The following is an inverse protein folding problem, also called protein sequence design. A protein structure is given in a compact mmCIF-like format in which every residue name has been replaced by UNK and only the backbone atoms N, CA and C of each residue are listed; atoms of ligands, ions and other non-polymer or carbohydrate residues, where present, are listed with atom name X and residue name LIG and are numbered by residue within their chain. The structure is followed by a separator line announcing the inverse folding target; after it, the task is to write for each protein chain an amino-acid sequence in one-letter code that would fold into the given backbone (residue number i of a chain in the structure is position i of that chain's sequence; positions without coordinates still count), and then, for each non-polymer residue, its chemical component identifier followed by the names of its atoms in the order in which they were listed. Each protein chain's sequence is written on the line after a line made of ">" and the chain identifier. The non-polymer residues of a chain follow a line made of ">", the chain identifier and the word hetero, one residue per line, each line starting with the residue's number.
data_IF_446985583346
#
_entry.id   IF_446985583346
#
_cell.length_a   1.000
_cell.length_b   1.000
_cell.length_c   1.000
_cell.angle_alpha   90.00
_cell.angle_beta   90.00
_cell.angle_gamma   90.00
#
_symmetry.space_group_name_H-M   'P 1'
#
loop_
_entity.id
_entity.type
_entity.pdbx_description
1 polymer ?
#
# COMPACT_ATOMS: atom_id res chain seq x y z
N UNK A 1 14.68 11.54 -24.60
CA UNK A 1 15.82 11.60 -23.77
C UNK A 1 16.90 11.19 -23.92
N UNK A 2 18.00 11.71 -24.31
CA UNK A 2 19.65 10.79 -24.85
C UNK A 2 19.80 10.18 -23.97
N UNK A 3 19.54 8.76 -23.12
CA UNK A 3 20.01 7.95 -22.56
C UNK A 3 21.48 7.60 -22.71
N UNK A 4 22.46 7.28 -21.92
CA UNK A 4 24.20 6.90 -21.66
C UNK A 4 24.42 6.04 -22.21
N UNK A 5 24.76 5.39 -23.18
CA UNK A 5 24.59 3.80 -22.53
C UNK A 5 25.12 2.62 -22.11
N UNK A 6 25.89 3.38 -21.11
CA UNK A 6 25.85 2.75 -19.69
C UNK A 6 24.49 2.81 -18.75
N UNK A 7 23.81 3.51 -18.85
CA UNK A 7 22.16 3.66 -18.27
C UNK A 7 21.28 2.76 -18.90
N UNK A 8 21.20 2.51 -20.39
CA UNK A 8 20.92 1.56 -21.04
C UNK A 8 20.97 0.39 -20.61
N UNK A 9 22.01 -0.21 -20.58
CA UNK A 9 22.83 -1.15 -19.97
C UNK A 9 22.07 -1.55 -18.62
N UNK A 10 22.48 -0.54 -17.53
CA UNK A 10 21.39 -1.06 -16.23
C UNK A 10 20.02 -1.06 -16.70
N UNK A 11 19.41 0.11 -17.34
CA UNK A 11 17.83 -0.34 -17.49
C UNK A 11 17.65 -1.84 -18.04
N UNK A 12 18.39 -2.52 -18.86
CA UNK A 12 18.12 -3.22 -19.36
C UNK A 12 18.20 -4.76 -18.22
N UNK A 13 19.46 -4.95 -17.30
CA UNK A 13 19.82 -5.04 -16.34
C UNK A 13 18.11 -5.34 -15.46
N UNK A 14 17.82 -4.00 -15.10
CA UNK A 14 16.67 -4.17 -14.09
C UNK A 14 15.62 -5.16 -14.68
N UNK A 15 15.25 -4.78 -16.17
CA UNK A 15 14.34 -5.50 -16.93
C UNK A 15 13.59 -6.64 -16.79
N UNK A 16 15.48 -7.25 -17.09
CA UNK A 16 15.55 -8.97 -16.80
C UNK A 16 15.50 -9.27 -15.29
N UNK A 17 15.76 -8.37 -14.66
CA UNK A 17 15.26 -8.44 -13.02
C UNK A 17 13.80 -8.50 -12.68
N UNK A 18 12.87 -7.62 -13.01
CA UNK A 18 11.83 -7.31 -13.34
C UNK A 18 11.13 -8.60 -14.18
N UNK A 19 11.33 -9.17 -14.66
CA UNK A 19 10.71 -10.39 -15.51
C UNK A 19 10.84 -11.39 -15.31
N UNK A 20 12.30 -11.80 -14.48
CA UNK A 20 12.80 -12.51 -13.34
C UNK A 20 11.71 -12.80 -12.32
N UNK A 21 11.75 -11.88 -11.50
CA UNK A 21 10.72 -11.60 -10.11
C UNK A 21 9.09 -12.28 -10.71
N UNK A 22 8.72 -11.86 -11.82
CA UNK A 22 7.22 -12.01 -12.47
C UNK A 22 7.04 -13.68 -12.70
N UNK A 23 8.22 -14.33 -13.24
CA UNK A 23 8.26 -15.52 -13.09
C UNK A 23 8.37 -16.48 -12.02
N UNK A 24 9.24 -15.71 -10.65
CA UNK A 24 9.44 -16.55 -9.96
C UNK A 24 7.90 -16.03 -8.79
N UNK A 25 7.19 -14.87 -8.41
CA UNK A 25 5.72 -15.08 -8.10
C UNK A 25 4.85 -15.73 -8.86
N UNK A 26 4.90 -16.46 -10.35
CA UNK A 26 3.59 -17.03 -10.48
C UNK A 26 4.16 -18.61 -10.04
N UNK A 27 5.50 -19.18 -10.05
CA UNK A 27 5.72 -20.50 -9.48
C UNK A 27 5.53 -20.60 -8.31
N UNK A 28 6.34 -19.75 -7.30
CA UNK A 28 6.02 -19.57 -5.82
C UNK A 28 4.26 -19.41 -5.53
N UNK A 29 3.56 -19.03 -6.50
CA UNK A 29 2.18 -18.60 -6.19
C UNK A 29 1.51 -20.54 -6.41
N UNK A 30 1.68 -21.03 -7.54
CA UNK A 30 1.50 -22.23 -8.08
C UNK A 30 1.72 -23.39 -6.60
N UNK A 31 3.29 -23.18 -6.36
CA UNK A 31 3.70 -24.31 -5.29
C UNK A 31 2.72 -23.89 -3.88
N UNK A 32 2.37 -22.09 -3.38
CA UNK A 32 1.78 -22.00 -2.21
C UNK A 32 0.30 -22.38 -2.31
N UNK A 33 -0.36 -22.37 -3.56
CA UNK A 33 -1.73 -22.97 -3.73
C UNK A 33 -2.11 -24.29 -3.55
N UNK A 34 -1.16 -24.88 -4.18
CA UNK A 34 -1.01 -26.73 -3.77
C UNK A 34 -0.40 -27.19 -2.43
N UNK A 35 0.25 -26.40 -1.59
CA UNK A 35 0.28 -26.76 -0.60
C UNK A 35 -1.01 -26.05 0.51
N UNK A 36 -1.46 -25.35 0.17
CA UNK A 36 -2.15 -23.98 1.33
C UNK A 36 -3.58 -25.13 1.62
N UNK A 37 -4.38 -26.28 0.86
CA UNK A 37 -4.94 -26.76 1.00
C UNK A 37 -4.75 -27.96 2.22
N UNK A 38 -3.58 -28.57 1.40
CA UNK A 38 -3.04 -29.56 2.52
C UNK A 38 -3.07 -29.15 3.70
N UNK A 39 -2.30 -27.63 4.31
CA UNK A 39 -2.12 -27.22 5.25
C UNK A 39 -3.11 -26.97 5.96
N UNK A 40 -4.39 -25.98 5.69
CA UNK A 40 -5.34 -26.06 5.76
C UNK A 40 -6.69 -27.35 6.35
N UNK A 41 -6.31 -28.57 5.81
CA UNK A 41 -7.16 -29.57 6.08
C UNK A 41 -6.54 -30.66 7.19
N UNK A 42 -4.92 -30.43 7.51
CA UNK A 42 -4.51 -31.02 8.11
C UNK A 42 -4.41 -29.91 9.65
N UNK A 43 -4.53 -28.58 9.62
CA UNK A 43 -4.28 -27.79 10.97
C UNK A 43 -5.84 -28.05 11.39
N UNK A 44 -7.08 -28.29 11.01
CA UNK A 44 -8.41 -28.06 11.09
C UNK A 44 -8.37 -29.84 11.84
N UNK A 45 -7.67 -30.62 11.66
CA UNK A 45 -7.69 -31.74 12.12
C UNK A 45 -8.47 -32.96 11.49
N UNK A 46 -8.90 -32.86 10.47
CA UNK A 46 -9.43 -33.72 9.90
C UNK A 46 -9.26 -34.94 9.74
N UNK A 47 -7.73 -35.11 9.42
CA UNK A 47 -6.86 -36.27 8.92
C UNK A 47 -6.29 -36.59 11.04
N UNK A 48 -7.11 -37.45 11.44
CA UNK A 48 -7.00 -37.82 12.74
C UNK A 48 -5.68 -38.41 13.05
N UNK A 49 -4.44 -38.42 13.70
CA UNK A 49 -2.94 -39.08 14.00
C UNK A 49 -2.27 -38.25 13.09
N UNK A 50 -1.44 -37.55 12.65
CA UNK A 50 -0.24 -37.36 12.20
C UNK A 50 0.30 -36.17 12.95
N UNK A 51 1.01 -36.28 13.89
CA UNK A 51 1.66 -35.56 14.46
C UNK A 51 2.19 -34.31 13.40
N UNK A 52 2.05 -33.26 13.48
CA UNK A 52 2.68 -32.22 12.11
C UNK A 52 4.39 -32.41 12.56
N UNK A 53 4.35 -33.18 10.56
CA UNK A 53 6.11 -32.95 10.63
C UNK A 53 6.00 -31.50 10.41
N UNK A 54 6.99 -30.97 11.05
CA UNK A 54 7.86 -29.83 10.83
C UNK A 54 7.85 -29.24 9.58
N UNK A 55 7.78 -30.19 8.65
CA UNK A 55 8.55 -29.71 7.25
C UNK A 55 7.47 -29.36 6.37
N UNK A 56 6.10 -29.44 6.68
CA UNK A 56 5.12 -28.66 5.91
C UNK A 56 5.10 -27.02 6.71
N UNK A 57 4.77 -27.22 8.21
CA UNK A 57 4.43 -26.22 8.29
C UNK A 57 5.80 -25.00 7.79
N UNK A 58 7.24 -25.41 7.81
CA UNK A 58 8.17 -24.77 6.99
C UNK A 58 8.01 -24.39 5.78
N UNK A 59 7.68 -25.68 5.24
CA UNK A 59 7.06 -25.19 3.34
C UNK A 59 6.07 -24.11 3.32
N UNK A 60 5.21 -24.08 3.43
CA UNK A 60 3.87 -22.94 3.36
C UNK A 60 5.16 -21.91 4.32
N UNK A 61 5.67 -22.00 5.46
CA UNK A 61 6.40 -20.72 5.55
C UNK A 61 7.01 -20.08 4.46
N UNK A 62 8.28 -20.86 4.18
CA UNK A 62 9.05 -20.55 3.34
C UNK A 62 8.77 -20.24 1.79
N UNK A 63 8.08 -20.75 1.44
CA UNK A 63 7.27 -20.58 0.17
C UNK A 63 6.45 -19.16 0.57
N UNK A 64 5.74 -18.77 1.70
CA UNK A 64 4.98 -17.70 1.70
C UNK A 64 6.01 -16.45 1.72
N UNK A 65 7.29 -16.66 2.25
CA UNK A 65 8.14 -15.47 2.80
C UNK A 65 9.06 -15.58 1.54
N UNK A 66 9.38 -16.26 0.75
CA UNK A 66 9.69 -16.29 -0.32
C UNK A 66 9.02 -15.82 -1.59
N UNK A 67 7.78 -15.59 -1.27
CA UNK A 67 6.55 -14.65 -2.21
C UNK A 67 6.49 -13.11 -1.43
N UNK A 68 6.19 -13.17 -0.56
CA UNK A 68 6.65 -12.29 0.12
C UNK A 68 7.90 -11.20 -0.31
N UNK A 69 8.89 -11.67 -0.18
CA UNK A 69 10.30 -11.23 -0.40
C UNK A 69 10.48 -11.00 -2.18
N UNK A 70 10.28 -11.84 -3.40
CA UNK A 70 10.04 -11.55 -4.51
C UNK A 70 9.04 -10.58 -5.01
N UNK A 71 8.06 -10.43 -4.38
CA UNK A 71 6.87 -9.12 -4.29
C UNK A 71 7.69 -7.84 -4.00
N UNK A 72 7.88 -7.56 -2.87
CA UNK A 72 9.09 -6.38 -2.44
C UNK A 72 10.34 -5.98 -3.34
N UNK A 73 11.23 -7.18 -3.64
CA UNK A 73 11.17 -7.19 -4.96
C UNK A 73 11.08 -6.91 -6.05
N UNK A 74 10.02 -7.20 -6.57
CA UNK A 74 9.59 -6.75 -7.88
C UNK A 74 8.88 -5.16 -7.94
N UNK A 75 8.46 -4.58 -6.34
CA UNK A 75 8.18 -3.18 -6.40
C UNK A 75 9.57 -2.27 -6.29
N UNK A 76 10.51 -2.91 -6.17
CA UNK A 76 11.54 -1.88 -5.76
C UNK A 76 12.45 -1.82 -6.95
N UNK A 77 12.24 -3.08 -7.89
CA UNK A 77 12.74 -2.94 -9.15
C UNK A 77 12.06 -1.89 -10.40
N UNK A 78 10.88 -1.78 -10.08
CA UNK A 78 10.04 -1.46 -11.01
C UNK A 78 10.03 0.48 -10.31
N UNK A 79 10.37 0.30 -9.41
CA UNK A 79 10.61 1.97 -8.67
C UNK A 79 12.12 2.48 -9.18
N UNK A 80 13.03 1.51 -9.71
CA UNK A 80 14.13 2.15 -9.92
C UNK A 80 13.87 2.36 -11.18
N UNK A 81 13.62 1.03 -11.98
CA UNK A 81 13.73 1.33 -13.28
C UNK A 81 12.73 2.23 -13.76
N UNK A 82 11.68 2.79 -13.36
CA UNK A 82 10.29 4.01 -13.32
C UNK A 82 11.47 5.31 -13.26
N UNK A 83 12.00 5.57 -12.28
CA UNK A 83 13.28 6.91 -12.12
C UNK A 83 14.21 7.24 -13.15
N UNK A 84 14.83 5.92 -13.41
CA UNK A 84 16.09 5.84 -14.54
C UNK A 84 15.27 6.03 -15.86
N UNK A 85 13.94 5.48 -16.15
CA UNK A 85 13.43 6.15 -17.60
C UNK A 85 12.87 7.25 -17.58
N UNK A 86 12.58 8.28 -16.38
CA UNK A 86 12.71 9.34 -16.45
C UNK A 86 14.19 10.47 -16.28
N UNK A 87 15.29 9.69 -16.64
CA UNK A 87 16.40 10.59 -16.42
C UNK A 87 16.68 11.11 -15.32
N UNK A 88 16.35 9.71 -14.30
CA UNK A 88 17.45 9.66 -12.72
C UNK A 88 19.00 9.20 -13.22
N UNK A 89 19.60 10.22 -12.18
CA UNK A 89 20.68 9.71 -11.98
C UNK A 89 21.53 8.42 -11.30
N UNK A 90 21.87 7.44 -11.81
CA UNK A 90 21.92 5.98 -10.90
C UNK A 90 22.67 6.20 -10.03
N UNK A 91 23.76 7.13 -9.70
CA UNK A 91 24.29 7.37 -8.38
C UNK A 91 23.40 8.18 -7.37
N UNK A 92 22.43 9.10 -7.92
CA UNK A 92 21.72 9.17 -6.88
C UNK A 92 20.30 8.65 -6.67
N UNK A 93 20.08 7.63 -7.09
CA UNK A 93 19.14 6.40 -6.07
C UNK A 93 19.75 5.60 -5.26
N UNK A 94 19.21 6.63 -4.37
CA UNK A 94 20.55 5.98 -2.78
C UNK A 94 19.37 5.24 -1.84
N UNK A 95 18.49 4.83 -2.40
CA UNK A 95 17.00 4.00 -1.70
C UNK A 95 16.65 3.11 -2.98
N UNK A 96 16.51 1.61 -2.85
CA UNK A 96 15.96 1.33 -3.55
C UNK A 96 14.50 0.32 -2.86
N UNK A 97 14.66 0.99 -1.43
CA UNK A 97 13.38 0.69 -0.85
C UNK A 97 11.75 1.25 -1.31
N UNK A 98 11.14 1.35 -1.48
CA UNK A 98 9.35 1.76 -2.14
C UNK A 98 9.58 2.95 -0.60
N UNK A 99 9.85 3.92 -1.42
CA UNK A 99 9.41 5.55 -0.52
C UNK A 99 7.67 5.29 -0.63
N UNK A 100 7.05 5.57 0.36
CA UNK A 100 5.65 5.70 0.45
C UNK A 100 5.41 7.58 0.59
N UNK A 101 4.58 7.65 -0.47
CA UNK A 101 3.64 8.66 -0.33
C UNK A 101 2.59 8.63 0.75
N UNK A 102 2.86 9.00 2.29
CA UNK A 102 2.08 8.80 2.72
C UNK A 102 1.74 10.06 3.44
N UNK A 103 0.68 10.37 4.24
CA UNK A 103 0.49 11.48 5.04
C UNK A 103 1.68 12.11 5.64
N UNK A 104 2.57 11.77 6.30
CA UNK A 104 3.46 12.19 6.77
C UNK A 104 4.67 13.39 5.93
N UNK A 105 4.77 11.93 4.41
CA UNK A 105 5.54 12.52 3.37
C UNK A 105 4.78 13.85 2.95
N UNK A 106 3.63 13.92 2.53
CA UNK A 106 2.82 14.98 2.19
C UNK A 106 2.63 16.32 2.72
N UNK A 107 2.62 15.86 3.83
CA UNK A 107 2.63 17.18 4.91
C UNK A 107 4.30 17.30 4.81
N UNK A 108 5.48 17.12 4.53
CA UNK A 108 6.86 17.25 4.40
C UNK A 108 7.22 17.84 3.34
N UNK A 109 6.41 18.05 2.06
CA UNK A 109 6.17 17.99 1.05
C UNK A 109 6.07 19.18 0.49
N UNK A 110 4.64 19.81 0.99
CA UNK A 110 3.65 20.60 0.93
C UNK A 110 3.31 21.42 2.14
N UNK A 111 3.73 22.06 2.65
CA UNK A 111 3.85 23.48 4.12
C UNK A 111 2.71 23.94 3.86
N UNK A 112 1.75 24.30 3.00
CA UNK A 112 0.31 24.63 3.60
C UNK A 112 -0.27 23.90 4.05
N UNK A 113 -0.11 22.84 4.35
CA UNK A 113 -1.18 21.54 4.68
C UNK A 113 -0.26 21.64 6.28
N UNK A 114 -1.22 21.99 7.33
CA UNK A 114 -1.60 22.04 8.84
C UNK A 114 -1.80 21.10 9.17
N UNK A 115 -2.91 20.16 8.93
CA UNK A 115 -3.68 19.09 9.70
C UNK A 115 -3.63 18.25 8.32
N UNK A 116 -4.17 17.33 8.42
CA UNK A 116 -4.61 16.65 6.97
C UNK A 116 -5.70 15.43 8.08
N UNK A 117 -6.35 15.74 9.51
CA UNK A 117 -7.09 15.11 9.81
C UNK A 117 -8.20 14.80 9.15
N UNK A 118 -8.71 15.52 8.30
CA UNK A 118 -10.10 15.83 7.36
C UNK A 118 -9.36 15.88 6.00
N UNK A 119 -10.03 15.23 4.63
CA UNK A 119 -9.98 16.22 3.72
C UNK A 119 -10.78 17.12 3.48
N UNK A 120 -11.67 17.85 3.97
CA UNK A 120 -12.36 18.99 4.71
C UNK A 120 -11.20 19.92 4.36
N UNK A 121 -10.93 20.29 5.66
CA UNK A 121 -9.80 20.92 6.23
C UNK A 121 -8.28 20.40 5.21
N UNK A 122 -8.18 19.64 4.18
CA UNK A 122 -7.20 19.84 3.23
C UNK A 122 -7.47 20.51 1.89
N UNK A 123 -8.60 20.37 1.76
CA UNK A 123 -9.25 20.95 0.63
C UNK A 123 -9.32 22.40 0.75
N UNK A 124 -9.81 23.02 2.04
CA UNK A 124 -9.87 24.36 2.95
C UNK A 124 -8.26 24.87 2.37
N UNK A 125 -7.08 24.25 2.98
CA UNK A 125 -6.08 24.47 3.10
C UNK A 125 -4.89 24.71 1.62
N UNK A 126 -5.53 23.97 1.26
CA UNK A 126 -5.30 24.08 -0.29
C UNK A 126 -5.82 25.29 -1.22
N UNK A 127 -6.98 25.42 -0.86
CA UNK A 127 -7.54 27.17 -1.22
C UNK A 127 -7.11 27.74 -1.34
N UNK A 128 -6.38 28.00 -0.27
CA UNK A 128 -5.91 29.16 0.72
C UNK A 128 -4.54 29.67 -0.30
N UNK A 129 -4.17 28.37 -1.06
CA UNK A 129 -2.92 28.85 -1.54
C UNK A 129 -2.68 29.46 -2.83
N UNK A 130 -1.58 30.44 -3.21
CA UNK A 130 -1.39 30.77 -4.29
C UNK A 130 -0.52 30.93 -4.85
N UNK A 131 -0.61 30.30 -6.48
CA UNK A 131 0.38 30.34 -7.34
C UNK A 131 0.33 31.19 -8.42
N UNK A 132 1.71 31.97 -8.92
CA UNK A 132 1.96 32.74 -9.62
C UNK A 132 0.41 34.04 -9.91
N UNK A 133 0.23 34.28 -8.71
CA UNK A 133 -0.38 35.56 -8.58
C UNK A 133 -2.23 35.45 -8.83
N UNK A 134 -2.48 33.99 -8.96
CA UNK A 134 -3.74 33.31 -9.10
C UNK A 134 -3.95 32.76 -7.34
N UNK A 135 -4.73 32.67 -7.00
CA UNK A 135 -5.57 31.81 -5.74
C UNK A 135 -6.13 30.52 -6.44
N UNK A 136 -5.36 29.49 -5.91
CA UNK A 136 -6.06 28.22 -6.13
C UNK A 136 -7.85 28.27 -5.86
N UNK A 137 -8.42 28.61 -4.91
CA UNK A 137 -9.79 28.83 -5.17
C UNK A 137 -10.64 29.23 -6.12
N UNK A 138 -9.79 29.91 -6.56
CA UNK A 138 -10.32 30.30 -8.30
C UNK A 138 -10.65 29.10 -9.23
N UNK A 139 -9.76 27.93 -9.43
CA UNK A 139 -10.31 26.47 -9.79
C UNK A 139 -11.20 25.99 -9.47
N UNK A 140 -11.96 26.53 -7.96
CA UNK A 140 -12.78 26.08 -7.52
C UNK A 140 -14.48 26.18 -7.44
N UNK A 141 -14.95 27.02 -8.55
CA UNK A 141 -15.91 28.01 -8.95
C UNK A 141 -16.86 26.91 -9.35
N UNK A 142 -16.11 25.49 -9.62
CA UNK A 142 -17.35 24.80 -10.25
C UNK A 142 -17.61 23.79 -8.90
N UNK A 143 -18.38 23.67 -8.28
CA UNK A 143 -18.52 22.30 -7.33
C UNK A 143 -18.03 20.79 -7.39
N UNK A 144 -17.96 20.60 -8.40
CA UNK A 144 -17.94 19.07 -9.20
C UNK A 144 -16.62 18.81 -9.21
N UNK A 145 -15.69 19.44 -8.91
CA UNK A 145 -14.01 19.48 -9.48
C UNK A 145 -13.22 19.35 -8.55
N UNK A 146 -13.41 19.61 -6.99
CA UNK A 146 -12.78 19.78 -5.67
C UNK A 146 -11.60 19.00 -5.51
N UNK A 147 -12.30 17.98 -5.24
CA UNK A 147 -10.89 17.04 -4.93
C UNK A 147 -10.15 16.13 -6.00
N UNK A 148 -10.20 16.53 -7.08
CA UNK A 148 -9.18 16.09 -8.03
C UNK A 148 -8.33 17.51 -8.12
N UNK A 149 -8.84 18.85 -8.32
CA UNK A 149 -7.94 19.62 -8.32
C UNK A 149 -6.59 19.38 -6.88
N UNK A 150 -7.46 19.47 -5.87
CA UNK A 150 -6.49 19.39 -4.38
C UNK A 150 -5.69 18.54 -4.50
N UNK A 151 -6.01 16.74 -4.74
CA UNK A 151 -5.04 15.44 -5.30
C UNK A 151 -3.74 16.06 -6.12
N UNK A 152 -4.00 16.84 -7.03
CA UNK A 152 -3.19 17.83 -8.18
C UNK A 152 -2.05 18.39 -7.41
N UNK A 153 -3.06 19.42 -6.60
CA UNK A 153 -1.69 20.33 -6.01
C UNK A 153 -0.40 20.09 -4.86
N UNK A 154 -1.26 18.65 -4.35
CA UNK A 154 -0.33 18.44 -2.88
C UNK A 154 0.61 16.88 -4.00
N UNK A 155 -0.07 16.24 -4.90
CA UNK A 155 0.82 15.23 -4.89
C UNK A 155 1.84 16.02 -5.73
N UNK A 156 2.10 17.37 -6.69
CA UNK A 156 2.69 17.49 -7.33
C UNK A 156 4.06 18.20 -6.85
N UNK A 157 3.89 18.97 -5.76
CA UNK A 157 4.67 19.34 -4.73
C UNK A 157 5.97 17.99 -3.99
N UNK A 158 4.74 16.73 -3.84
CA UNK A 158 5.45 15.70 -2.91
C UNK A 158 6.00 14.75 -4.24
N UNK A 159 6.06 14.91 -5.24
CA UNK A 159 6.51 14.08 -6.86
C UNK A 159 7.45 15.22 -6.89
N UNK A 160 7.70 16.31 -7.13
CA UNK A 160 8.68 17.18 -7.32
C UNK A 160 9.62 17.03 -6.43
N UNK A 161 9.32 16.64 -4.88
CA UNK A 161 10.71 16.94 -4.03
C UNK A 161 11.14 15.08 -4.62
N UNK A 162 10.35 14.14 -4.65
CA UNK A 162 10.88 12.94 -4.86
C UNK A 162 11.96 12.30 -5.96
N UNK A 163 11.27 13.32 -7.32
CA UNK A 163 11.93 13.24 -8.76
C UNK A 163 13.29 14.14 -8.35
N UNK A 164 13.64 15.13 -7.53
CA UNK A 164 14.23 15.92 -7.37
C UNK A 164 15.47 14.93 -6.39
N UNK A 165 15.16 14.16 -5.29
CA UNK A 165 15.77 13.40 -4.63
C UNK A 165 16.37 12.27 -4.88
N UNK A 166 15.87 12.18 -6.37
CA UNK A 166 16.62 11.27 -7.27
C UNK A 166 17.18 11.75 -8.37
N UNK A 167 17.40 12.56 -8.42
CA UNK A 167 18.19 13.51 -9.17
C UNK A 167 17.56 13.97 -10.06
N UNK A 168 16.60 14.08 -10.68
CA UNK A 168 15.40 15.29 -11.42
C UNK A 168 15.45 15.88 -11.22
N UNK A 169 16.03 16.85 -11.84
CA UNK A 169 15.91 18.54 -11.46
C UNK A 169 14.55 18.62 -12.14
N UNK A 170 13.26 18.58 -10.79
CA UNK A 170 12.28 19.63 -11.50
C UNK A 170 12.04 20.97 -10.58
N UNK A 171 12.17 21.91 -11.33
CA UNK A 171 12.38 23.12 -11.42
C UNK A 171 10.64 23.51 -9.98
N UNK A 172 11.46 24.04 -9.33
CA UNK A 172 9.86 24.73 -7.65
C UNK A 172 9.11 24.72 -8.31
N UNK A 173 9.21 25.31 -8.93
CA UNK A 173 7.80 26.39 -9.64
C UNK A 173 7.04 25.16 -10.90
N UNK A 174 7.45 23.96 -11.04
CA UNK A 174 6.78 22.31 -11.63
C UNK A 174 5.30 23.27 -11.70
N UNK A 175 4.51 23.85 -10.96
CA UNK A 175 2.93 24.39 -11.03
C UNK A 175 2.87 25.88 -11.29
N UNK A 176 2.50 26.16 -12.41
CA UNK A 176 1.90 26.92 -12.95
C UNK A 176 0.35 27.03 -13.41
N UNK A 177 -0.50 27.86 -12.78
CA UNK A 177 -1.66 28.19 -13.54
C UNK A 177 -1.88 29.17 -14.97
N UNK A 178 -2.53 28.94 -15.64
CA UNK A 178 -2.65 28.72 -16.37
C UNK A 178 -4.16 29.28 -17.21
N UNK A 179 -4.65 30.16 -17.75
CA UNK A 179 -6.10 30.76 -18.22
C UNK A 179 -5.53 29.75 -19.90
N UNK A 180 -6.42 28.90 -20.53
CA UNK A 180 -6.45 28.28 -21.35
C UNK A 180 -7.15 29.32 -22.43
N UNK A 181 -7.19 29.16 -23.66
CA UNK A 181 -7.81 29.98 -24.42
C UNK A 181 -9.41 30.26 -24.69
N UNK A 182 -10.19 29.10 -23.93
CA UNK A 182 -11.74 29.91 -23.38
C UNK A 182 -11.18 30.30 -21.91
N UNK A 183 -10.71 30.88 -21.37
CA UNK A 183 -10.54 31.84 -19.86
C UNK A 183 -10.29 30.91 -18.90
N UNK A 184 -10.68 29.60 -18.98
CA UNK A 184 -10.54 28.74 -17.82
C UNK A 184 -9.25 28.23 -17.38
N UNK A 185 -9.08 28.24 -15.92
CA UNK A 185 -7.49 28.16 -15.44
C UNK A 185 -7.52 26.40 -15.33
N UNK A 186 -6.16 26.52 -16.02
CA UNK A 186 -5.43 24.73 -15.72
C UNK A 186 -4.18 24.79 -15.45
N UNK A 187 -3.91 23.48 -14.85
CA UNK A 187 -2.98 23.31 -14.28
C UNK A 187 -2.02 23.33 -15.62
N UNK A 188 -0.65 23.85 -15.30
CA UNK A 188 0.50 23.19 -16.32
C UNK A 188 1.84 22.28 -15.43
N UNK A 189 1.72 21.61 -15.84
CA UNK A 189 2.99 20.72 -14.91
C UNK A 189 3.70 19.94 -16.23
N UNK A 190 5.39 19.70 -15.15
CA UNK A 190 5.63 18.81 -16.11
C UNK A 190 5.85 17.89 -16.72
N UNK A 191 6.09 17.23 -17.81
CA UNK A 191 5.48 15.63 -18.01
C UNK A 191 6.02 14.64 -17.13
N UNK A 192 7.21 14.76 -16.79
CA UNK A 192 7.79 13.89 -15.57
C UNK A 192 7.27 13.71 -14.34
N UNK A 193 6.46 14.79 -13.90
CA UNK A 193 5.97 15.05 -12.49
C UNK A 193 4.43 14.38 -13.33
N UNK A 194 3.67 14.44 -14.20
CA UNK A 194 2.10 13.74 -14.52
C UNK A 194 2.88 12.02 -14.68
N UNK A 195 3.44 12.00 -15.28
CA UNK A 195 4.16 10.33 -16.40
C UNK A 195 4.29 9.65 -14.26
N UNK A 196 4.90 10.43 -13.51
CA UNK A 196 4.87 9.53 -12.19
C UNK A 196 3.71 9.90 -11.52
N UNK A 197 2.98 10.62 -11.48
CA UNK A 197 1.86 10.39 -10.88
C UNK A 197 0.79 9.12 -11.50
N UNK A 198 0.29 9.00 -12.65
CA UNK A 198 0.14 8.08 -13.45
C UNK A 198 0.50 6.79 -13.38
N UNK A 199 1.93 6.63 -13.18
CA UNK A 199 2.54 5.52 -12.81
C UNK A 199 2.63 5.10 -11.27
N UNK A 200 2.76 6.01 -10.54
CA UNK A 200 2.57 5.70 -9.17
C UNK A 200 2.02 6.01 -8.24
N UNK A 201 0.78 6.47 -8.73
CA UNK A 201 -0.27 6.22 -7.93
C UNK A 201 -0.99 5.21 -7.34
N UNK A 202 -0.85 3.57 -7.90
CA UNK A 202 -0.80 3.05 -7.01
C UNK A 202 -0.51 2.54 -5.84
N UNK A 203 0.50 3.07 -5.43
CA UNK A 203 1.39 2.83 -4.13
C UNK A 203 1.69 4.06 -3.52
N UNK A 204 0.66 4.99 -3.79
CA UNK A 204 0.32 6.18 -2.95
C UNK A 204 -0.73 5.64 -1.71
N UNK A 205 -0.06 5.66 -0.54
CA UNK A 205 -0.80 5.28 1.21
C UNK A 205 -1.12 6.62 1.66
N UNK A 206 -1.89 7.13 1.35
CA UNK A 206 -2.09 8.38 2.14
C UNK A 206 -4.38 8.36 2.74
N UNK A 207 -4.48 9.80 2.94
CA UNK A 207 -5.94 10.10 3.13
C UNK A 207 -6.76 10.50 1.62
N UNK A 208 -6.09 11.04 0.63
CA UNK A 208 -6.52 11.80 -0.03
C UNK A 208 -6.94 10.33 -1.22
N UNK A 209 -6.14 9.17 -1.32
CA UNK A 209 -6.15 8.25 -2.21
C UNK A 209 -5.97 6.88 -1.34
N UNK A 210 -6.42 6.00 -0.91
CA UNK A 210 -6.90 4.67 -0.54
C UNK A 210 -6.25 3.74 -1.27
N UNK A 211 -5.77 3.64 -2.62
CA UNK A 211 -5.39 3.18 -3.45
C UNK A 211 -3.88 1.58 -3.04
N UNK A 212 -3.50 2.62 -2.42
CA UNK A 212 -1.91 2.07 -1.95
C UNK A 212 -1.30 1.33 -0.55
N UNK A 213 -2.72 1.61 0.29
CA UNK A 213 -2.33 1.12 1.34
C UNK A 213 -2.25 -0.68 1.31
N UNK A 214 -3.31 -1.52 1.06
CA UNK A 214 -3.00 -2.82 0.66
C UNK A 214 -1.10 -3.52 0.15
N UNK A 215 -0.62 -2.96 -0.62
CA UNK A 215 0.36 -3.04 -1.23
C UNK A 215 1.62 -2.63 0.39
N UNK A 216 1.37 -1.84 0.60
CA UNK A 216 1.88 -1.26 1.62
C UNK A 216 1.74 -1.84 2.82
N UNK A 217 0.98 -2.49 3.46
CA UNK A 217 0.93 -3.60 4.10
C UNK A 217 1.81 -4.57 3.81
N UNK A 218 1.84 -5.44 2.76
CA UNK A 218 2.72 -6.69 2.89
C UNK A 218 4.02 -6.11 2.66
N UNK A 219 4.78 -4.81 2.23
CA UNK A 219 6.03 -3.98 1.95
C UNK A 219 6.07 -3.92 3.45
N UNK A 220 5.87 -3.84 4.09
CA UNK A 220 5.74 -3.26 5.87
C UNK A 220 6.03 -4.82 6.28
N UNK A 221 5.62 -6.16 6.09
CA UNK A 221 5.52 -7.51 6.70
C UNK A 221 6.74 -7.57 6.08
N UNK A 222 7.70 -7.47 4.96
CA UNK A 222 8.47 -7.89 3.88
C UNK A 222 9.50 -7.03 4.92
N UNK A 223 9.48 -5.93 5.31
CA UNK A 223 10.31 -4.88 5.86
C UNK A 223 10.70 -5.46 7.52
N UNK A 224 9.19 -6.04 7.90
CA UNK A 224 9.37 -6.55 9.16
C UNK A 224 10.31 -7.92 9.24
N UNK A 225 10.19 -8.61 8.53
CA UNK A 225 10.65 -10.04 7.92
C UNK A 225 12.16 -10.25 7.47
N UNK A 226 12.68 -8.75 6.94
CA UNK A 226 13.94 -8.84 6.79
C UNK A 226 14.86 -8.34 7.93
N UNK A 227 14.39 -7.50 8.65
CA UNK A 227 15.01 -7.16 9.41
C UNK A 227 15.23 -6.58 11.03
N UNK A 228 13.69 -7.41 11.48
CA UNK A 228 13.32 -7.62 12.79
C UNK A 228 12.69 -8.62 13.58
N UNK A 229 12.11 -9.21 13.00
CA UNK A 229 11.32 -10.69 13.10
C UNK A 229 10.69 -11.61 12.14
N UNK A 230 10.38 -12.81 11.89
CA UNK A 230 9.69 -13.66 11.52
C UNK A 230 8.74 -13.63 11.88
N UNK A 231 7.43 -12.69 10.93
CA UNK A 231 5.74 -13.09 10.66
C UNK A 231 5.54 -14.67 10.33
N UNK A 232 5.06 -15.32 11.67
CA UNK A 232 5.14 -17.21 11.33
C UNK A 232 3.66 -17.16 10.73
N UNK A 233 3.74 -18.37 9.77
CA UNK A 233 2.38 -18.26 9.08
C UNK A 233 1.43 -19.14 10.37
N UNK A 234 0.12 -18.75 10.76
CA UNK A 234 -0.82 -19.12 11.72
C UNK A 234 -2.19 -19.67 10.66
N UNK A 235 -2.81 -20.26 11.57
CA UNK A 235 -4.22 -20.33 11.35
C UNK A 235 -5.21 -20.19 12.56
N UNK A 236 -6.20 -18.95 11.23
CA UNK A 236 -6.92 -18.55 12.10
C UNK A 236 -8.14 -19.40 12.16
N UNK A 237 -8.94 -20.54 12.71
CA UNK A 237 -10.18 -21.06 12.43
C UNK A 237 -11.46 -20.60 12.96
N UNK A 238 -12.66 -20.08 12.36
CA UNK A 238 -13.92 -20.07 13.26
C UNK A 238 -14.57 -21.16 12.85
N UNK A 239 -15.89 -21.59 13.86
CA UNK A 239 -16.55 -22.45 13.42
C UNK A 239 -17.96 -22.02 12.67
N UNK A 240 -18.67 -22.11 11.76
CA UNK A 240 -19.54 -22.19 11.32
C UNK A 240 -21.00 -22.87 11.54
N UNK A 241 -22.03 -22.49 11.13
CA UNK A 241 -23.12 -23.54 11.39
C UNK A 241 -22.97 -24.84 10.91
N UNK A 242 -23.38 -25.93 11.03
CA UNK A 242 -23.52 -27.08 10.63
C UNK A 242 -22.16 -28.15 11.02
N UNK A 243 -21.17 -28.16 12.39
CA UNK A 243 -19.84 -28.44 12.33
C UNK A 243 -19.02 -27.93 11.51
N UNK A 244 -19.39 -27.04 10.68
CA UNK A 244 -18.01 -26.41 9.07
C UNK A 244 -17.22 -25.36 10.11
N UNK A 245 -15.69 -24.91 9.52
CA UNK A 245 -15.08 -24.64 9.66
C UNK A 245 -14.42 -23.31 8.90
N UNK A 246 -14.38 -22.33 8.77
CA UNK A 246 -13.39 -21.43 7.93
C UNK A 246 -12.70 -21.48 8.61
N UNK A 247 -11.10 -21.44 7.31
CA UNK A 247 -9.57 -21.41 8.05
C UNK A 247 -9.22 -20.42 7.34
N UNK A 248 -8.80 -19.61 7.70
CA UNK A 248 -7.80 -18.69 7.24
C UNK A 248 -6.23 -18.76 7.59
N UNK A 249 -5.29 -18.82 6.31
CA UNK A 249 -3.67 -18.85 6.77
C UNK A 249 -3.69 -16.96 7.12
N UNK A 250 -2.95 -16.92 7.95
CA UNK A 250 -2.17 -15.26 8.56
C UNK A 250 -0.87 -15.17 8.75
N UNK A 251 -0.59 -14.13 8.46
CA UNK A 251 1.03 -13.62 9.20
C UNK A 251 0.82 -12.92 10.31
N UNK A 252 1.20 -13.66 11.37
CA UNK A 252 1.04 -13.44 12.89
C UNK A 252 2.22 -12.17 13.17
N UNK A 253 1.76 -11.73 14.23
CA UNK A 253 2.76 -10.40 14.72
C UNK A 253 1.81 -10.49 15.98
N UNK A 254 2.70 -10.59 17.22
CA UNK A 254 2.23 -10.90 18.35
C UNK A 254 2.49 -9.70 19.08
N UNK A 255 1.70 -9.43 20.28
CA UNK A 255 1.73 -8.01 20.33
C UNK A 255 3.09 -7.31 21.30
N UNK A 256 3.79 -8.34 21.95
CA UNK A 256 4.96 -8.20 22.08
C UNK A 256 5.77 -7.21 20.98
N UNK A 257 5.64 -7.97 19.60
CA UNK A 257 6.66 -7.74 18.56
C UNK A 257 6.55 -6.31 17.89
N UNK A 258 5.02 -6.17 18.23
CA UNK A 258 4.77 -4.69 17.21
C UNK A 258 5.60 -3.32 17.54
N UNK A 259 6.42 -3.05 18.47
CA UNK A 259 7.50 -1.96 18.83
C UNK A 259 8.39 -2.30 17.84
N UNK A 260 8.56 -3.47 16.90
CA UNK A 260 9.64 -3.86 15.25
C UNK A 260 9.27 -3.26 14.40
N UNK A 261 7.86 -3.14 14.21
CA UNK A 261 7.26 -2.48 13.05
C UNK A 261 7.88 -1.19 12.49
N UNK A 262 7.85 -0.87 11.11
CA UNK A 262 8.09 0.70 10.53
C UNK A 262 6.93 1.81 11.69
N UNK A 263 7.54 2.92 12.61
CA UNK A 263 6.98 3.59 12.93
C UNK A 263 6.16 4.58 12.18
N UNK A 264 4.42 4.55 12.01
CA UNK A 264 3.94 5.83 11.22
C UNK A 264 2.84 4.58 10.05
N UNK A 265 3.52 3.78 10.06
CA UNK A 265 3.02 2.91 8.85
C UNK A 265 1.96 2.04 8.87
N UNK A 266 0.97 1.92 8.17
CA UNK A 266 -0.80 1.30 8.55
C UNK A 266 -0.63 0.00 9.16
N UNK A 267 0.28 -0.99 8.87
CA UNK A 267 0.42 -2.11 10.00
C UNK A 267 0.90 -1.80 11.14
N UNK A 268 2.03 -0.82 11.19
CA UNK A 268 2.08 -0.15 12.33
C UNK A 268 1.27 0.30 13.58
N UNK A 269 -0.24 0.91 12.89
CA UNK A 269 -1.07 1.47 13.55
C UNK A 269 -1.86 0.66 13.70
N UNK A 270 -2.47 0.28 13.20
CA UNK A 270 -3.41 -1.20 13.41
C UNK A 270 -2.88 -2.27 14.48
N UNK A 271 -1.57 -2.62 14.26
CA UNK A 271 -0.74 -3.13 14.91
C UNK A 271 -0.78 -2.93 16.94
N UNK A 272 -0.80 -1.57 16.53
CA UNK A 272 -0.51 -0.98 18.45
C UNK A 272 -1.77 -0.41 18.63
N UNK A 273 -2.99 -0.64 17.96
CA UNK A 273 -3.75 -0.16 18.21
C UNK A 273 -4.25 -1.32 19.64
N UNK A 274 -5.01 -0.85 20.51
CA UNK A 274 -5.73 -1.71 21.65
C UNK A 274 -7.20 -2.48 21.07
N UNK A 275 -7.43 -3.61 21.22
CA UNK A 275 -8.68 -4.37 20.99
C UNK A 275 -9.43 -3.63 20.97
N UNK A 276 -10.04 -3.11 22.34
CA UNK A 276 -10.85 -2.84 22.85
C UNK A 276 -11.73 -1.39 22.27
N UNK A 277 -10.22 -0.90 21.88
CA UNK A 277 -10.32 0.63 21.24
C UNK A 277 -10.65 0.18 19.88
N UNK A 278 -9.99 -0.64 19.69
CA UNK A 278 -10.70 -1.07 17.89
C UNK A 278 -11.96 -1.63 17.92
N UNK A 279 -12.28 -2.38 18.64
CA UNK A 279 -13.58 -2.98 18.58
C UNK A 279 -14.85 -1.95 18.88
N UNK A 280 -14.49 -1.22 19.60
CA UNK A 280 -15.56 0.07 19.97
C UNK A 280 -15.50 1.22 18.41
N UNK A 281 -14.18 1.33 17.85
CA UNK A 281 -14.42 2.05 16.47
C UNK A 281 -14.70 1.41 15.32
N UNK A 282 -14.99 -0.05 15.41
CA UNK A 282 -15.65 -0.73 14.14
C UNK A 282 -17.05 -1.19 14.77
N UNK A 283 -17.05 -1.28 15.87
CA UNK A 283 -18.82 -1.32 15.59
C UNK A 283 -19.45 -0.20 15.81
N UNK A 284 -18.97 0.75 15.77
CA UNK A 284 -19.72 2.41 15.64
C UNK A 284 -19.46 2.54 14.11
N UNK A 285 -18.41 2.08 13.64
CA UNK A 285 -18.21 2.44 12.06
C UNK A 285 -19.75 1.43 10.91
N UNK A 286 -20.06 0.06 11.62
CA UNK A 286 -20.83 -0.40 11.31
C UNK A 286 -22.30 -0.01 11.55
N UNK A 287 -22.67 0.77 12.54
CA UNK A 287 -23.55 1.83 12.76
C UNK A 287 -23.64 2.80 12.32
N UNK A 288 -22.97 3.96 12.38
CA UNK A 288 -23.38 4.92 11.72
C UNK A 288 -21.87 5.69 10.78
N UNK A 289 -21.78 5.62 9.50
CA UNK A 289 -21.03 6.37 8.40
C UNK A 289 -20.51 7.55 8.41
N UNK A 290 -21.24 8.19 9.45
CA UNK A 290 -20.95 9.85 8.88
C UNK A 290 -21.04 10.44 10.39
N UNK A 291 -20.63 10.16 11.36
CA UNK A 291 -20.27 11.05 13.20
C UNK A 291 -19.17 10.44 13.70
N UNK A 292 -18.20 10.76 13.55
CA UNK A 292 -17.33 10.20 14.62
C UNK A 292 -16.03 11.00 15.51
N UNK A 293 -15.89 10.89 16.73
CA UNK A 293 -14.93 11.78 17.32
C UNK A 293 -13.71 10.42 17.30
N UNK A 294 -12.47 11.05 17.12
CA UNK A 294 -10.96 10.49 17.00
C UNK A 294 -10.78 9.18 18.21
N UNK A 295 -10.96 8.38 17.41
CA UNK A 295 -9.67 7.50 17.96
C UNK A 295 -7.77 7.57 17.37
N UNK A 296 -7.31 7.03 17.95
CA UNK A 296 -6.36 7.32 17.47
C UNK A 296 -5.54 6.93 15.86
N UNK A 297 -6.25 6.04 15.60
CA UNK A 297 -6.78 5.58 13.66
C UNK A 297 -7.52 6.77 12.63
N UNK A 298 -7.21 7.84 13.63
CA UNK A 298 -7.97 8.89 12.62
C UNK A 298 -7.12 9.12 11.02
N UNK A 299 -6.14 8.52 11.12
CA UNK A 299 -5.19 8.81 10.00
C UNK A 299 -5.60 7.52 8.91
N UNK A 300 -6.52 6.58 9.38
CA UNK A 300 -6.24 5.50 8.50
C UNK A 300 -7.74 5.19 8.42
N UNK A 301 -8.73 5.82 9.45
CA UNK A 301 -9.99 5.57 9.37
C UNK A 301 -10.58 4.69 8.09
N UNK A 302 -10.78 6.10 7.04
CA UNK A 302 -11.83 5.62 5.60
C UNK A 302 -11.05 4.57 5.37
N UNK A 303 -10.06 3.81 5.18
CA UNK A 303 -9.37 2.51 4.46
C UNK A 303 -10.00 1.25 5.56
N UNK A 304 -10.52 1.35 6.41
CA UNK A 304 -11.39 0.19 7.07
C UNK A 304 -12.89 -0.25 6.36
N UNK A 305 -12.70 -1.41 6.08
CA UNK A 305 -13.72 -1.78 5.36
C UNK A 305 -14.60 -3.22 6.18
N UNK A 306 -15.93 -3.29 6.47
CA UNK A 306 -16.56 -4.17 7.35
C UNK A 306 -17.41 -5.11 6.89
N UNK A 307 -17.35 -6.23 6.90
CA UNK A 307 -18.25 -7.46 6.52
C UNK A 307 -19.32 -7.32 7.11
N UNK A 308 -20.66 -6.27 6.32
CA UNK A 308 -21.83 -6.28 7.74
C UNK A 308 -22.70 -7.76 7.41
N UNK A 309 -22.13 -8.48 6.45
CA UNK A 309 -23.00 -9.90 6.83
C UNK A 309 -22.61 -11.07 7.97
N UNK A 310 -21.38 -10.99 8.22
CA UNK A 310 -20.35 -11.60 9.36
C UNK A 310 -20.49 -11.20 10.35
N UNK A 311 -20.43 -9.66 10.33
CA UNK A 311 -20.16 -8.70 11.44
C UNK A 311 -18.66 -8.43 11.87
N UNK A 312 -18.74 -8.30 12.77
CA UNK A 312 -16.90 -7.30 13.19
C UNK A 312 -16.10 -8.14 14.36
N UNK A 313 -17.15 -8.97 15.06
CA UNK A 313 -16.69 -9.93 16.39
C UNK A 313 -16.91 -11.56 16.09
N UNK A 314 -16.10 -11.60 16.41
CA UNK A 314 -15.88 -13.73 16.67
C UNK A 314 -17.06 -13.98 17.66
N UNK A 315 -17.67 -15.30 17.69
CA UNK A 315 -18.95 -15.85 17.96
C UNK A 315 -18.56 -15.96 19.73
N UNK A 316 -17.16 -16.00 19.83
CA UNK A 316 -16.86 -16.11 21.44
C UNK A 316 -16.08 -14.75 21.72
N UNK A 317 -16.41 -13.33 21.40
CA UNK A 317 -16.25 -12.34 21.36
C UNK A 317 -14.53 -12.14 21.65
N UNK A 318 -13.29 -12.93 21.03
CA UNK A 318 -11.90 -12.96 21.34
C UNK A 318 -11.49 -12.12 19.92
N UNK A 319 -12.13 -12.18 18.62
CA UNK A 319 -11.28 -11.64 17.67
C UNK A 319 -11.83 -10.26 16.68
N UNK A 320 -11.77 -9.79 16.24
CA UNK A 320 -12.35 -8.65 15.48
C UNK A 320 -11.68 -8.77 13.82
N UNK A 321 -13.04 -8.79 13.13
CA UNK A 321 -12.32 -8.62 11.85
C UNK A 321 -12.69 -7.72 11.12
N UNK A 322 -11.77 -7.36 10.06
CA UNK A 322 -12.18 -6.32 9.57
C UNK A 322 -11.20 -6.27 8.20
N UNK A 323 -11.45 -5.10 7.16
CA UNK A 323 -10.80 -4.99 6.39
C UNK A 323 -9.88 -3.39 6.13
N UNK A 324 -8.56 -3.58 5.72
CA UNK A 324 -8.21 -2.45 5.25
C UNK A 324 -7.29 -2.15 3.71
N UNK A 325 -8.66 -1.65 2.98
CA UNK A 325 -7.69 -1.85 1.87
C UNK A 325 -7.79 -3.41 0.89
N UNK A 326 -8.94 -3.70 1.28
CA UNK A 326 -8.89 -5.66 1.10
C UNK A 326 -8.49 -6.67 1.49
N UNK A 327 -7.51 -5.96 2.23
CA UNK A 327 -6.46 -6.94 3.38
C UNK A 327 -7.34 -7.07 4.30
N UNK A 328 -7.50 -8.56 4.61
CA UNK A 328 -8.30 -9.54 5.80
C UNK A 328 -7.60 -8.94 7.01
N UNK A 329 -7.61 -7.95 8.16
CA UNK A 329 -6.92 -8.34 9.17
C UNK A 329 -7.87 -8.88 10.35
N UNK A 330 -7.14 -9.73 11.56
CA UNK A 330 -7.67 -10.83 12.52
C UNK A 330 -6.85 -10.02 13.88
N UNK A 331 -7.60 -9.53 14.61
CA UNK A 331 -7.12 -8.75 15.52
C UNK A 331 -7.64 -9.58 17.18
N UNK A 332 -6.41 -9.92 17.70
CA UNK A 332 -6.87 -10.58 18.97
C UNK A 332 -6.28 -9.29 20.06
N UNK A 333 -6.04 -9.79 21.82
CA UNK A 333 -5.79 -9.34 22.71
C UNK A 333 -4.24 -9.45 22.39
N UNK A 334 -3.57 -10.72 22.08
CA UNK A 334 -2.05 -10.99 21.68
C UNK A 334 -1.54 -10.87 20.57
N UNK A 335 -2.31 -10.34 19.35
CA UNK A 335 -1.98 -10.78 18.11
C UNK A 335 -2.10 -9.88 17.30
N UNK A 336 -2.24 -9.36 16.17
CA UNK A 336 -2.35 -8.89 15.22
C UNK A 336 -2.29 -10.12 13.74
N UNK A 337 -3.26 -10.65 13.39
CA UNK A 337 -2.96 -11.30 11.91
C UNK A 337 -3.69 -10.85 10.94
N UNK A 338 -2.67 -11.57 9.58
CA UNK A 338 -3.27 -10.57 8.23
C UNK A 338 -2.89 -11.76 7.36
N UNK A 339 -4.24 -11.57 6.41
CA UNK A 339 -4.15 -12.80 5.51
C UNK A 339 -3.38 -13.14 4.58
N UNK A 340 -2.80 -14.18 4.68
CA UNK A 340 -1.83 -14.31 3.66
C UNK A 340 -2.04 -15.21 2.28
N UNK A 341 -3.06 -15.39 2.50
CA UNK A 341 -4.37 -16.45 1.50
C UNK A 341 -4.22 -15.00 0.22
N UNK A 342 -5.90 -15.23 0.15
CA UNK A 342 -6.58 -14.70 -0.81
C UNK A 342 -6.65 -13.24 -0.86
N UNK A 343 -6.51 -12.35 -0.30
CA UNK A 343 -6.10 -11.29 -0.19
C UNK A 343 -5.18 -11.07 -0.01
N UNK A 344 -3.56 -11.34 -0.25
CA UNK A 344 -2.12 -11.70 -0.24
C UNK A 344 -1.68 -12.06 -1.85
N UNK A 345 -2.60 -13.04 -2.23
CA UNK A 345 -2.47 -14.02 -3.77
C UNK A 345 -3.14 -12.33 -4.59
N UNK A 346 -4.54 -12.03 -4.38
CA UNK A 346 -5.27 -10.82 -5.00
C UNK A 346 -4.24 -9.77 -5.12
N UNK A 347 -3.50 -9.17 -4.15
CA UNK A 347 -2.83 -7.93 -4.08
C UNK A 347 -1.90 -8.26 -4.84
N UNK A 348 -0.70 -9.19 -4.62
CA UNK A 348 0.19 -9.92 -5.43
C UNK A 348 -0.05 -9.43 -7.33
N UNK A 349 -0.84 -10.14 -7.40
CA UNK A 349 -1.61 -10.52 -9.01
C UNK A 349 -1.72 -9.17 -9.29
N UNK A 350 -2.37 -8.43 -9.11
CA UNK A 350 -3.08 -7.14 -9.07
C UNK A 350 -1.71 -6.00 -9.60
N UNK A 351 -0.98 -6.31 -8.62
CA UNK A 351 0.60 -5.13 -8.99
C UNK A 351 1.26 -5.87 -9.70
N UNK A 352 1.99 -6.79 -9.85
CA UNK A 352 2.34 -7.72 -10.95
C UNK A 352 1.58 -7.24 -12.18
N UNK A 353 0.21 -7.79 -12.49
CA UNK A 353 -0.67 -7.11 -14.11
C UNK A 353 0.32 -5.93 -13.63
N UNK A 354 -0.06 -5.17 -13.38
CA UNK A 354 0.19 -3.76 -12.99
C UNK A 354 1.31 -3.12 -13.32
N UNK A 355 2.71 -4.01 -12.93
CA UNK A 355 3.90 -4.04 -14.01
C UNK A 355 4.47 -4.30 -15.05
N UNK A 356 3.54 -5.27 -15.23
CA UNK A 356 3.93 -6.10 -16.48
C UNK A 356 3.72 -5.59 -17.76
N UNK A 357 2.39 -4.92 -17.40
CA UNK A 357 1.25 -4.00 -18.67
C UNK A 357 2.42 -2.67 -18.36
N UNK A 358 2.86 -2.13 -17.78
CA UNK A 358 3.76 -0.82 -17.63
C UNK A 358 5.30 -1.23 -18.42
N UNK A 359 6.29 -2.62 -18.04
CA UNK A 359 6.89 -2.89 -18.75
C UNK A 359 6.83 -2.76 -20.00
N UNK A 360 5.73 -3.70 -20.93
CA UNK A 360 5.16 -4.16 -22.03
C UNK A 360 4.62 -2.61 -23.12
N UNK A 361 4.49 -1.57 -22.38
CA UNK A 361 4.65 -0.36 -23.04
C UNK A 361 5.56 0.07 -23.57
N UNK A 362 6.06 0.44 -22.38
CA UNK A 362 7.77 0.93 -22.30
C UNK A 362 8.69 0.25 -23.43
N UNK A 363 8.35 -0.73 -23.58
CA UNK A 363 9.25 -1.98 -24.85
C UNK A 363 8.41 -1.18 -26.44
N UNK A 364 7.35 -1.04 -25.87
CA UNK A 364 6.90 -0.48 -27.46
C UNK A 364 7.15 1.12 -28.06
N UNK A 365 7.53 1.84 -26.75
CA UNK A 365 7.61 3.40 -27.05
C UNK A 365 9.07 3.34 -27.57
N UNK A 366 9.90 2.64 -27.93
CA UNK A 366 11.42 2.52 -28.82
C UNK A 366 10.92 2.21 -29.87
#
# INVERSE_FOLDING_TARGET
>A
MNLSNNQKEIINLITDSIHYQLKKIDFLLKIKNNNHNYYVHRSIGRDGRESMSSQNDYTMQFTTDALLNAFSSLVDYYFVHFNLRLGANIERIKNIQHNRMDNSFLRHSYRPIKDISSIEKLIEDVKRTEVNGIQISELFKNEKKHLHDVRQCIYLHAICKQLNNAGIKIDEKCLSLQKNSCGEIIFCVDERVRKYYEYMERFFCNKIDDFGAGPSIYLDLNAYLKHNSIPYISIAAEPIEYNREIAYTCFEIPKCSTELLRKGGILSIVANADFDTLHSFLTTKDKDDSNFKSCGLTDIKNLFTLDKKNGVLSHDNNKLYFFVDQVLFIKTREATLIDSNKCFEDKITDISGYIDAYIKRFLEDI
#
